data_IF_629691297541
#
_entry.id   IF_629691297541
#
_cell.length_a   1.000
_cell.length_b   1.000
_cell.length_c   1.000
_cell.angle_alpha   90.00
_cell.angle_beta   90.00
_cell.angle_gamma   90.00
#
_symmetry.space_group_name_H-M   'P 1'
#
loop_
_entity.id
_entity.type
_entity.pdbx_description
1 polymer ?
#
# COMPACT_ATOMS: atom_id res chain seq x y z
N UNK A 1 16.87 -5.45 -9.61
CA UNK A 1 15.71 -7.15 -9.38
C UNK A 1 14.35 -6.50 -9.61
N UNK A 2 13.53 -7.09 -10.77
CA UNK A 2 12.08 -6.54 -10.91
C UNK A 2 11.37 -7.25 -9.91
N UNK A 3 10.71 -6.45 -9.07
CA UNK A 3 10.18 -6.67 -7.71
C UNK A 3 8.74 -7.52 -8.20
N UNK A 4 8.60 -8.64 -7.54
CA UNK A 4 8.10 -9.87 -8.07
C UNK A 4 6.75 -9.11 -6.86
N UNK A 5 5.77 -8.38 -7.57
CA UNK A 5 4.14 -9.18 -7.18
C UNK A 5 3.59 -7.88 -7.78
N UNK A 6 2.40 -9.18 -8.85
CA UNK A 6 1.80 -8.45 -9.75
C UNK A 6 0.48 -8.44 -10.07
N UNK A 7 -0.01 -9.12 -8.96
CA UNK A 7 -1.78 -9.11 -8.56
C UNK A 7 -2.32 -8.02 -8.39
N UNK A 8 -1.63 -6.79 -7.86
CA UNK A 8 -2.69 -5.88 -7.15
C UNK A 8 -2.60 -4.35 -8.22
N UNK A 9 -1.50 -4.44 -9.01
CA UNK A 9 -1.03 -3.07 -9.82
C UNK A 9 -2.20 -2.34 -10.61
N UNK A 10 -2.51 -3.91 -11.21
CA UNK A 10 -4.02 -3.09 -12.44
C UNK A 10 -4.89 -2.56 -11.48
N UNK A 11 -5.37 -3.35 -10.35
CA UNK A 11 -6.98 -2.76 -9.50
C UNK A 11 -5.86 -1.48 -8.45
N UNK A 12 -4.82 -1.31 -7.93
CA UNK A 12 -4.29 0.35 -7.69
C UNK A 12 -4.73 1.04 -8.72
N UNK A 13 -3.98 0.26 -10.15
CA UNK A 13 -3.73 1.92 -11.32
C UNK A 13 -5.22 1.93 -11.13
N UNK A 14 -6.83 1.61 -11.47
CA UNK A 14 -7.53 1.58 -11.82
C UNK A 14 -8.41 2.31 -10.61
N UNK A 15 -7.63 1.88 -9.27
CA UNK A 15 -8.34 2.88 -7.85
C UNK A 15 -7.26 4.59 -8.06
N UNK A 16 -6.38 4.38 -8.20
CA UNK A 16 -5.66 5.83 -8.88
C UNK A 16 -6.63 6.64 -10.09
N UNK A 17 -6.50 6.22 -10.63
CA UNK A 17 -7.36 6.74 -12.23
C UNK A 17 -8.45 7.44 -11.62
N UNK A 18 -9.38 6.59 -10.69
CA UNK A 18 -10.60 7.16 -9.98
C UNK A 18 -10.66 8.21 -8.86
N UNK A 19 -10.09 8.39 -8.30
CA UNK A 19 -9.38 8.58 -7.20
C UNK A 19 -8.35 9.91 -7.16
N UNK A 20 -7.92 9.95 -8.44
CA UNK A 20 -6.58 11.50 -9.11
C UNK A 20 -7.30 12.95 -8.77
N UNK A 21 -8.58 12.65 -9.01
CA UNK A 21 -9.50 14.17 -8.72
C UNK A 21 -8.49 15.12 -10.01
N UNK A 22 -7.79 16.28 -9.11
CA UNK A 22 -6.78 17.26 -9.74
C UNK A 22 -5.55 17.16 -9.64
N UNK A 23 -5.46 16.35 -8.39
CA UNK A 23 -3.69 15.73 -7.92
C UNK A 23 -3.03 15.81 -9.31
N UNK A 24 -2.04 16.49 -9.60
CA UNK A 24 -1.62 15.65 -10.87
C UNK A 24 -0.08 15.15 -10.04
N UNK A 25 0.32 14.88 -9.19
CA UNK A 25 1.16 13.82 -8.88
C UNK A 25 0.63 12.49 -9.11
N UNK A 26 -0.78 12.42 -8.47
CA UNK A 26 -1.70 11.09 -9.01
C UNK A 26 -1.64 10.65 -9.81
N UNK A 27 -1.64 11.56 -11.30
CA UNK A 27 -2.18 10.87 -12.29
C UNK A 27 -0.82 10.15 -13.07
N UNK A 28 0.72 11.71 -12.52
CA UNK A 28 2.04 11.20 -12.54
C UNK A 28 2.54 9.23 -12.28
N UNK A 29 1.57 9.21 -11.28
CA UNK A 29 1.73 8.09 -10.13
C UNK A 29 1.04 6.76 -11.16
N UNK A 30 -0.06 7.35 -11.64
CA UNK A 30 -0.93 6.19 -12.44
C UNK A 30 -0.09 5.55 -13.56
N UNK A 31 0.17 6.80 -14.30
CA UNK A 31 0.76 6.67 -15.94
C UNK A 31 2.74 5.47 -15.11
N UNK A 32 3.15 6.22 -14.42
CA UNK A 32 4.33 5.20 -14.06
C UNK A 32 3.72 3.43 -13.83
N UNK A 33 2.84 3.13 -12.96
CA UNK A 33 1.73 2.28 -12.99
C UNK A 33 1.76 1.33 -14.55
N UNK A 34 1.01 2.31 -14.77
CA UNK A 34 0.69 1.54 -16.51
C UNK A 34 1.74 1.67 -16.90
N UNK A 35 2.53 2.31 -17.41
CA UNK A 35 3.75 1.93 -18.01
C UNK A 35 4.44 0.62 -17.69
N UNK A 36 4.67 0.33 -16.25
CA UNK A 36 5.05 -1.08 -15.66
C UNK A 36 4.44 -2.05 -16.12
N UNK A 37 3.07 -1.73 -16.14
CA UNK A 37 2.13 -3.12 -16.43
C UNK A 37 2.16 -3.41 -17.96
N UNK A 38 2.47 -2.24 -18.80
CA UNK A 38 2.78 -2.84 -20.23
C UNK A 38 3.91 -3.04 -20.48
N UNK A 39 5.05 -2.72 -19.79
CA UNK A 39 6.42 -3.23 -20.05
C UNK A 39 6.50 -4.53 -20.36
N UNK A 40 5.85 -5.18 -18.99
CA UNK A 40 5.45 -6.55 -18.27
C UNK A 40 4.51 -6.75 -19.39
N UNK A 41 3.55 -6.42 -19.75
CA UNK A 41 2.56 -7.15 -20.67
C UNK A 41 3.91 -7.38 -22.37
N UNK A 42 4.22 -6.48 -22.43
CA UNK A 42 5.82 -6.57 -23.65
C UNK A 42 6.00 -7.84 -23.69
N UNK A 43 7.08 -7.77 -22.78
CA UNK A 43 7.56 -8.94 -22.33
C UNK A 43 7.09 -10.31 -21.98
N UNK A 44 5.73 -10.61 -21.48
CA UNK A 44 4.87 -11.96 -21.68
C UNK A 44 4.66 -12.44 -23.04
N UNK A 45 4.32 -11.17 -23.58
CA UNK A 45 3.51 -11.34 -25.31
C UNK A 45 4.27 -11.10 -26.05
N UNK A 46 5.39 -10.57 -25.69
CA UNK A 46 5.86 -10.34 -27.27
C UNK A 46 5.12 -9.02 -27.78
N UNK A 47 4.41 -9.30 -27.70
CA UNK A 47 3.39 -8.04 -28.38
C UNK A 47 4.63 -6.52 -28.18
N UNK A 48 4.58 -5.60 -29.31
CA UNK A 48 5.10 -4.39 -29.06
C UNK A 48 4.08 -3.25 -28.78
N UNK A 49 4.27 -2.62 -27.40
CA UNK A 49 3.31 -1.55 -27.19
C UNK A 49 3.51 -0.51 -28.00
N UNK A 50 2.43 0.59 -28.05
CA UNK A 50 2.29 1.64 -28.48
C UNK A 50 3.43 2.87 -27.78
N UNK A 51 4.34 3.36 -27.94
CA UNK A 51 5.28 4.12 -27.99
C UNK A 51 4.28 5.39 -27.57
N UNK A 52 3.34 6.13 -28.09
CA UNK A 52 2.77 7.06 -28.00
C UNK A 52 2.12 7.45 -26.63
N UNK A 53 1.79 6.68 -26.15
CA UNK A 53 0.98 6.32 -24.82
C UNK A 53 2.36 6.27 -23.69
N UNK A 54 3.90 6.70 -23.52
CA UNK A 54 4.52 6.22 -22.91
C UNK A 54 5.28 7.60 -22.67
N UNK A 55 4.56 8.62 -22.74
CA UNK A 55 4.96 9.91 -22.41
C UNK A 55 4.40 10.36 -20.99
N UNK A 56 5.50 10.08 -19.66
CA UNK A 56 4.71 10.41 -18.75
C UNK A 56 5.19 11.96 -17.76
N UNK A 57 3.80 12.39 -17.31
CA UNK A 57 4.04 13.90 -16.80
C UNK A 57 5.49 13.93 -15.94
N UNK A 58 6.00 15.14 -16.16
CA UNK A 58 6.96 15.28 -15.45
C UNK A 58 7.36 15.42 -14.60
N UNK A 59 8.04 15.23 -13.36
CA UNK A 59 8.48 15.20 -11.89
C UNK A 59 8.41 16.48 -11.64
N UNK A 60 7.08 16.33 -10.15
CA UNK A 60 6.75 17.56 -9.19
C UNK A 60 7.80 18.73 -9.39
N UNK A 61 8.98 18.52 -9.31
CA UNK A 61 10.76 19.30 -9.66
C UNK A 61 10.52 20.04 -10.69
N UNK A 62 10.72 19.19 -11.90
CA UNK A 62 10.71 19.98 -13.42
C UNK A 62 9.64 20.01 -14.02
N UNK A 63 8.17 20.31 -13.21
CA UNK A 63 6.82 21.13 -13.79
C UNK A 63 7.27 22.78 -13.05
N UNK A 64 7.30 23.79 -14.45
CA UNK A 64 5.99 25.09 -13.82
C UNK A 64 4.40 24.41 -13.13
N UNK A 65 4.49 25.40 -12.49
CA UNK A 65 3.36 25.69 -11.77
C UNK A 65 2.63 26.68 -12.20
N UNK A 66 1.92 26.07 -13.76
CA UNK A 66 1.19 27.09 -14.36
C UNK A 66 -0.42 27.08 -13.93
N UNK A 67 -1.05 26.43 -13.29
CA UNK A 67 -1.89 26.31 -12.80
C UNK A 67 -2.22 26.24 -11.43
N UNK A 68 -3.40 26.42 -11.05
CA UNK A 68 -3.87 26.92 -9.63
C UNK A 68 -3.69 25.62 -8.83
N UNK A 69 -3.88 23.98 -9.51
CA UNK A 69 -4.21 22.95 -8.99
C UNK A 69 -2.58 22.41 -8.88
N UNK A 70 -1.82 23.09 -9.62
CA UNK A 70 -0.61 22.87 -9.13
C UNK A 70 0.04 23.34 -8.19
N UNK A 71 -0.20 24.51 -7.88
CA UNK A 71 0.32 25.08 -6.49
C UNK A 71 -0.38 24.96 -5.45
N UNK A 72 -1.22 24.35 -5.01
CA UNK A 72 -2.37 23.43 -4.65
C UNK A 72 -1.05 22.03 -4.24
N UNK A 73 -0.81 21.22 -4.93
CA UNK A 73 -0.25 20.02 -5.19
C UNK A 73 1.17 21.14 -4.37
N UNK A 74 1.80 21.67 -4.37
CA UNK A 74 3.38 22.29 -3.86
C UNK A 74 2.86 22.19 -2.39
N UNK A 75 2.09 23.43 -2.02
CA UNK A 75 1.75 24.01 -0.70
C UNK A 75 0.97 22.47 0.14
N UNK A 76 0.67 21.58 -0.13
CA UNK A 76 0.28 20.27 0.28
C UNK A 76 1.68 19.47 0.68
N UNK A 77 2.48 19.78 0.05
CA UNK A 77 3.51 19.01 0.07
C UNK A 77 4.82 19.80 1.19
N UNK A 78 4.70 20.92 0.90
CA UNK A 78 5.51 21.69 1.28
C UNK A 78 4.75 22.23 2.71
N UNK A 79 4.10 21.64 3.04
CA UNK A 79 3.11 21.80 4.56
C UNK A 79 3.25 20.52 5.00
N UNK A 80 3.24 19.88 4.70
CA UNK A 80 4.04 18.05 5.23
C UNK A 80 5.37 18.17 5.54
N UNK A 81 6.05 18.09 5.01
CA UNK A 81 7.56 18.58 4.65
C UNK A 81 7.96 19.76 5.96
N UNK A 82 7.70 20.85 6.38
CA UNK A 82 7.95 21.82 7.35
C UNK A 82 7.41 20.88 8.55
N UNK A 83 6.04 20.34 8.97
CA UNK A 83 5.46 20.09 10.18
C UNK A 83 5.53 18.49 10.83
N UNK A 84 6.15 17.94 9.89
CA UNK A 84 6.48 16.28 9.95
C UNK A 84 8.11 16.22 9.20
N UNK A 85 9.39 16.95 8.71
CA UNK A 85 10.06 15.98 7.90
C UNK A 85 10.54 14.84 9.05
N UNK A 86 10.91 14.83 9.65
CA UNK A 86 11.29 13.32 10.21
C UNK A 86 10.27 11.96 10.03
N UNK A 87 9.22 12.67 10.11
CA UNK A 87 7.91 11.37 10.40
C UNK A 87 7.47 11.24 9.22
N UNK A 88 7.72 12.26 8.17
CA UNK A 88 7.72 11.64 7.10
C UNK A 88 8.22 10.88 6.00
N UNK A 89 9.81 11.03 6.40
CA UNK A 89 11.05 10.25 6.03
C UNK A 89 10.69 8.60 6.45
N UNK A 90 10.65 9.03 7.88
CA UNK A 90 10.50 7.60 8.41
C UNK A 90 9.28 7.01 8.09
N UNK A 91 8.36 7.46 7.99
CA UNK A 91 7.07 6.63 7.04
C UNK A 91 7.22 6.10 5.91
N UNK A 92 7.53 7.06 4.92
CA UNK A 92 7.90 6.61 3.74
C UNK A 92 8.94 5.02 3.81
N UNK A 93 9.91 5.18 4.69
CA UNK A 93 11.04 4.08 5.47
C UNK A 93 9.57 2.76 5.53
N UNK A 94 8.70 2.98 6.57
CA UNK A 94 8.06 1.79 6.99
C UNK A 94 6.96 1.48 6.17
N UNK A 95 6.75 2.19 5.07
CA UNK A 95 5.86 2.00 4.10
C UNK A 95 6.84 0.74 2.59
N UNK A 96 8.07 1.57 2.53
CA UNK A 96 8.76 0.83 1.19
C UNK A 96 9.20 -0.61 2.32
N UNK A 97 9.55 -0.95 3.97
CA UNK A 97 9.81 -2.04 4.39
C UNK A 97 7.91 -2.90 4.49
N UNK A 98 7.48 -2.44 4.66
CA UNK A 98 6.28 -3.00 4.99
C UNK A 98 5.43 -3.87 3.36
N UNK A 99 6.22 -2.88 2.11
CA UNK A 99 5.91 -3.77 1.19
C UNK A 99 6.65 -4.92 0.64
N UNK A 100 7.52 -4.20 0.97
CA UNK A 100 8.84 -5.56 0.83
C UNK A 100 8.20 -7.49 1.61
N UNK A 101 7.20 -6.97 2.44
CA UNK A 101 7.10 -8.40 3.46
C UNK A 101 5.82 -8.87 2.27
N UNK A 102 5.43 -7.80 1.77
CA UNK A 102 4.01 -8.53 0.89
C UNK A 102 5.14 -9.52 -0.78
N UNK A 103 4.24 -10.71 -1.06
CA UNK A 103 3.28 -10.86 -0.76
C UNK A 103 3.52 -12.04 0.24
N UNK A 104 4.70 -12.32 1.13
CA UNK A 104 5.06 -13.88 1.44
C UNK A 104 4.38 -13.56 3.13
N UNK A 105 4.41 -13.04 3.58
CA UNK A 105 4.15 -12.30 5.19
C UNK A 105 2.66 -11.57 5.15
N UNK A 106 2.50 -10.70 4.32
CA UNK A 106 1.24 -10.13 4.23
C UNK A 106 0.60 -10.09 2.90
N UNK A 107 -0.63 -10.58 3.38
CA UNK A 107 -1.52 -10.31 2.07
C UNK A 107 -1.97 -8.89 1.65
N UNK A 108 -1.80 -8.18 1.60
CA UNK A 108 -2.23 -6.90 1.56
C UNK A 108 -1.75 -5.73 2.52
N UNK A 109 -1.67 -4.60 2.09
CA UNK A 109 -0.79 -3.40 3.03
C UNK A 109 -1.79 -2.64 3.89
N UNK A 110 -1.58 -3.08 5.35
CA UNK A 110 -2.22 -2.66 6.47
C UNK A 110 -2.50 -1.45 6.72
N UNK A 111 -3.35 -0.68 5.90
CA UNK A 111 -4.00 1.16 6.25
C UNK A 111 -4.70 1.10 7.73
N UNK A 112 -5.32 0.52 7.65
CA UNK A 112 -6.38 0.58 8.79
C UNK A 112 -5.25 0.56 10.20
N UNK A 113 -4.29 -0.32 10.50
CA UNK A 113 -3.45 -0.42 11.59
C UNK A 113 -2.15 0.94 11.66
N UNK A 114 -2.19 1.38 10.19
CA UNK A 114 -1.15 2.39 10.36
C UNK A 114 -1.60 4.24 10.81
N UNK A 115 -3.15 3.85 10.03
CA UNK A 115 -3.86 5.41 10.68
C UNK A 115 -4.64 4.64 11.97
N UNK A 116 -4.86 3.82 12.67
CA UNK A 116 -5.39 4.17 14.13
C UNK A 116 -4.09 3.47 15.13
N UNK A 117 -3.20 3.78 14.86
CA UNK A 117 -1.84 3.49 15.84
C UNK A 117 -1.41 5.14 15.64
N UNK A 118 -1.54 5.61 13.94
CA UNK A 118 -1.09 7.04 14.63
C UNK A 118 -2.60 7.52 15.48
N UNK A 119 -3.53 7.53 15.31
CA UNK A 119 -4.37 8.43 16.04
C UNK A 119 -4.18 7.62 18.08
N UNK A 120 -4.07 6.73 17.53
CA UNK A 120 -4.15 5.94 19.27
C UNK A 120 -2.89 6.43 19.66
N UNK A 121 -1.69 6.82 19.54
CA UNK A 121 -0.34 7.55 20.13
C UNK A 121 -0.65 8.94 20.19
N UNK A 122 -0.89 9.32 18.99
CA UNK A 122 -1.22 10.95 18.47
C UNK A 122 -2.29 11.64 19.66
N UNK A 123 -3.35 11.47 19.58
CA UNK A 123 -4.67 11.75 20.46
C UNK A 123 -3.86 11.36 22.28
N UNK A 124 -3.52 10.40 22.60
CA UNK A 124 -3.31 10.94 24.07
C UNK A 124 -1.77 11.67 24.23
N UNK A 125 -1.30 12.00 23.42
CA UNK A 125 0.46 12.34 23.04
C UNK A 125 -0.19 13.88 23.83
N UNK A 126 -0.75 14.76 23.52
CA UNK A 126 -0.78 16.09 24.38
C UNK A 126 -1.37 16.22 26.04
N UNK A 127 -1.82 15.32 26.49
CA UNK A 127 -2.45 15.05 27.59
C UNK A 127 -1.17 14.53 28.67
N UNK A 128 -0.41 13.50 28.09
CA UNK A 128 0.20 12.71 28.20
C UNK A 128 1.78 14.46 28.52
N UNK A 129 1.58 14.72 27.84
CA UNK A 129 2.81 15.90 27.86
C UNK A 129 2.62 16.93 28.98
N UNK A 130 1.12 16.84 29.17
CA UNK A 130 1.03 18.49 30.08
C UNK A 130 0.34 17.50 31.29
N UNK A 131 0.70 16.20 31.45
CA UNK A 131 0.84 15.65 32.97
C UNK A 131 2.09 15.34 33.09
N UNK A 132 2.94 15.66 32.31
CA UNK A 132 4.13 14.91 33.21
C UNK A 132 5.94 16.24 32.79
N UNK A 133 5.06 17.22 32.03
CA UNK A 133 5.89 18.29 31.58
C UNK A 133 5.09 19.60 32.31
N UNK A 134 4.59 19.25 33.46
CA UNK A 134 4.07 20.86 34.09
C UNK A 134 4.93 21.52 35.16
N UNK A 135 4.98 22.15 34.10
CA UNK A 135 6.05 23.44 34.76
C UNK A 135 7.46 23.70 34.29
N UNK A 136 8.26 23.20 33.61
CA UNK A 136 9.66 24.10 32.79
C UNK A 136 8.95 25.00 31.69
N UNK A 137 9.58 26.45 32.39
CA UNK A 137 9.99 27.61 31.46
C UNK A 137 10.67 27.55 30.27
N UNK A 138 11.18 26.37 29.72
CA UNK A 138 12.41 26.58 28.67
C UNK A 138 11.42 26.52 27.22
N UNK A 139 12.30 26.76 26.28
CA UNK A 139 11.29 26.89 24.49
C UNK A 139 11.61 25.48 24.34
N UNK A 140 12.80 24.72 24.83
CA UNK A 140 13.34 23.69 24.82
C UNK A 140 12.00 22.72 24.61
N UNK A 141 11.22 21.68 26.38
CA UNK A 141 10.46 21.42 26.78
C UNK A 141 9.12 21.83 26.06
N UNK A 142 8.46 23.46 25.99
CA UNK A 142 7.52 23.03 25.90
C UNK A 142 7.40 23.66 24.11
N UNK A 143 8.22 23.66 22.96
CA UNK A 143 7.93 23.40 21.71
C UNK A 143 8.61 22.33 21.23
N UNK A 144 9.94 22.50 21.69
CA UNK A 144 10.99 21.13 20.87
C UNK A 144 10.98 19.62 20.87
N UNK A 145 10.50 19.64 22.12
CA UNK A 145 10.19 18.69 22.85
C UNK A 145 8.92 17.55 22.55
N UNK A 146 7.92 18.47 22.66
CA UNK A 146 6.61 18.16 21.79
C UNK A 146 6.41 17.73 20.28
N UNK A 147 7.17 18.66 19.50
CA UNK A 147 7.42 18.50 18.44
C UNK A 147 8.32 17.28 17.48
N UNK A 148 9.18 17.00 18.48
CA UNK A 148 10.35 15.65 18.35
C UNK A 148 8.78 14.04 18.33
N UNK A 149 8.44 14.54 19.58
CA UNK A 149 7.53 13.42 19.62
C UNK A 149 6.57 12.99 19.09
N UNK A 150 5.82 14.18 18.22
CA UNK A 150 4.73 14.71 17.53
C UNK A 150 5.19 13.50 16.25
N UNK A 151 6.56 13.58 15.95
CA UNK A 151 7.17 12.82 14.32
C UNK A 151 6.66 11.64 14.90
N UNK A 152 6.07 10.85 15.81
CA UNK A 152 6.28 9.34 15.88
C UNK A 152 4.64 9.19 15.37
N UNK A 153 3.75 9.01 16.05
CA UNK A 153 2.28 9.65 15.55
C UNK A 153 2.55 9.89 13.80
N UNK A 154 3.37 11.11 13.69
CA UNK A 154 3.18 11.67 12.20
C UNK A 154 3.58 10.59 10.98
N UNK A 155 4.53 9.41 11.37
CA UNK A 155 5.02 9.16 10.70
C UNK A 155 4.59 7.77 10.37
N UNK A 156 3.65 7.46 11.35
CA UNK A 156 2.42 6.13 11.45
C UNK A 156 1.34 6.52 10.68
N UNK A 157 0.80 7.98 10.46
CA UNK A 157 -0.09 8.69 10.31
C UNK A 157 -0.17 8.92 7.74
N UNK A 158 1.99 9.19 7.87
CA UNK A 158 2.50 9.05 6.56
C UNK A 158 2.38 7.59 6.35
N UNK A 159 2.65 6.50 6.99
CA UNK A 159 2.70 5.09 6.27
C UNK A 159 1.41 4.97 5.59
N UNK A 160 0.20 4.97 6.49
CA UNK A 160 -1.13 5.00 6.22
C UNK A 160 -1.65 5.78 4.53
N UNK A 161 -0.91 6.81 4.97
CA UNK A 161 -1.43 7.80 3.72
C UNK A 161 -0.84 7.66 2.52
N UNK A 162 0.34 7.13 2.96
CA UNK A 162 1.50 5.86 1.58
C UNK A 162 0.53 4.91 1.11
N UNK A 163 0.01 4.25 1.69
CA UNK A 163 -0.64 3.52 1.54
C UNK A 163 -2.11 3.56 0.43
N UNK A 164 -2.58 4.81 1.11
CA UNK A 164 -4.11 4.86 0.26
C UNK A 164 -3.09 5.85 -0.83
N UNK A 165 -2.07 6.73 -0.87
CA UNK A 165 -2.10 6.86 -2.28
C UNK A 165 -1.41 6.28 -2.83
N UNK A 166 -0.86 4.99 -3.12
CA UNK A 166 -0.83 4.25 -3.52
C UNK A 166 -2.01 3.11 -4.06
N UNK A 167 -2.91 3.74 -3.99
CA UNK A 167 -4.13 2.55 -4.28
C UNK A 167 -4.36 1.22 -3.38
N UNK A 168 -3.52 0.70 -2.18
CA UNK A 168 -3.82 -0.25 -1.67
C UNK A 168 -5.29 -0.31 -0.84
N UNK A 169 -5.92 0.97 -1.10
CA UNK A 169 -7.30 0.91 -0.49
C UNK A 169 -8.03 0.05 -1.62
N UNK A 170 -8.06 -0.63 -2.61
CA UNK A 170 -8.62 -0.67 -3.43
C UNK A 170 -8.75 -2.36 -3.50
N UNK A 171 -7.47 -3.43 -2.80
CA UNK A 171 -6.97 -4.24 -2.31
C UNK A 171 -7.78 -4.91 -0.83
N UNK A 172 -8.38 -6.11 -1.44
CA UNK A 172 -9.16 -6.55 -0.21
C UNK A 172 -7.92 -7.02 1.05
N UNK A 173 -8.67 -6.67 2.04
CA UNK A 173 -7.77 -6.70 3.18
C UNK A 173 -6.80 -5.67 3.70
N UNK A 174 -6.88 -4.67 2.93
CA UNK A 174 -5.85 -3.30 3.17
C UNK A 174 -6.90 -2.27 4.39
N UNK A 175 -8.38 -2.93 4.81
CA UNK A 175 -8.51 -2.23 5.43
C UNK A 175 -8.91 -3.49 7.29
N UNK A 176 -7.78 -4.46 7.08
CA UNK A 176 -8.06 -5.42 8.54
C UNK A 176 -6.50 -4.67 9.32
N UNK A 177 -6.52 -4.84 10.74
CA UNK A 177 -5.83 -4.59 11.24
C UNK A 177 -4.74 -5.36 10.62
N UNK A 178 -4.13 -6.09 10.61
CA UNK A 178 -3.07 -7.06 10.25
C UNK A 178 -3.55 -7.80 9.44
N UNK A 179 -3.34 -7.87 7.57
CA UNK A 179 -3.52 -8.92 6.71
C UNK A 179 -2.63 -9.50 7.03
N UNK A 180 -2.78 -11.00 7.66
CA UNK A 180 -1.78 -11.65 7.81
C UNK A 180 -1.97 -12.98 6.42
N UNK A 181 -1.27 -13.30 6.15
CA UNK A 181 -1.01 -14.60 4.67
C UNK A 181 -1.50 -15.51 5.38
N UNK A 182 -2.65 -16.23 5.63
CA UNK A 182 -3.19 -17.75 6.47
C UNK A 182 -2.24 -18.66 5.79
N UNK A 183 -1.48 -19.47 6.80
CA UNK A 183 -0.77 -20.80 6.88
C UNK A 183 -0.68 -21.42 5.43
N UNK A 184 0.11 -21.79 4.88
CA UNK A 184 -0.16 -22.65 3.28
C UNK A 184 -0.90 -24.06 4.32
N UNK A 185 -1.89 -24.36 3.65
CA UNK A 185 -2.48 -25.48 3.96
C UNK A 185 -1.44 -26.32 3.27
N UNK A 186 -0.90 -26.83 4.52
CA UNK A 186 0.11 -28.48 4.45
C UNK A 186 -0.65 -28.96 3.28
N UNK A 187 0.47 -29.44 2.45
CA UNK A 187 -0.39 -30.77 1.89
C UNK A 187 -0.37 -31.54 2.56
N UNK A 188 -1.69 -32.04 3.34
CA UNK A 188 -1.97 -33.32 4.04
C UNK A 188 -1.45 -34.39 3.16
N UNK A 189 -0.48 -35.33 3.85
CA UNK A 189 -0.20 -36.34 3.08
C UNK A 189 -0.93 -37.36 3.08
N UNK A 190 -1.82 -38.08 2.10
CA UNK A 190 -2.68 -38.50 1.86
C UNK A 190 -1.57 -39.99 2.02
N UNK A 191 -1.63 -40.89 3.48
CA UNK A 191 -0.96 -41.98 3.47
C UNK A 191 -1.26 -43.03 2.48
N UNK A 192 -2.52 -42.45 1.80
CA UNK A 192 -2.76 -43.53 0.66
C UNK A 192 -4.02 -44.65 1.94
N UNK A 193 -4.66 -43.98 3.29
CA UNK A 193 -6.04 -44.62 3.66
C UNK A 193 -6.80 -44.22 3.06
N UNK A 194 -7.58 -44.48 1.83
CA UNK A 194 -8.80 -43.82 1.24
C UNK A 194 -9.35 -45.37 0.84
N UNK A 195 -10.27 -45.81 1.98
CA UNK A 195 -11.10 -46.65 1.71
C UNK A 195 -11.80 -46.66 0.44
N UNK A 196 -11.23 -48.00 -0.29
CA UNK A 196 -11.34 -48.15 -1.90
C UNK A 196 -12.49 -48.17 -2.48
N UNK A 197 -13.28 -46.94 -3.09
CA UNK A 197 -14.44 -47.10 -3.39
C UNK A 197 -14.12 -45.90 -4.61
N UNK A 198 -13.57 -46.18 -5.95
CA UNK A 198 -12.73 -45.49 -7.17
C UNK A 198 -11.94 -46.60 -7.91
N UNK A 199 -12.77 -47.55 -8.40
CA UNK A 199 -12.69 -48.26 -9.37
C UNK A 199 -13.11 -47.50 -10.55
N UNK A 200 -12.32 -46.45 -11.35
CA UNK A 200 -12.22 -46.38 -12.44
C UNK A 200 -11.13 -45.38 -13.47
N UNK A 201 -10.40 -46.02 -13.99
CA UNK A 201 -9.11 -44.90 -13.90
C UNK A 201 -9.56 -43.83 -15.23
N UNK A 202 -9.35 -42.40 -14.44
CA UNK A 202 -9.06 -41.34 -15.76
C UNK A 202 -7.84 -40.97 -16.68
N UNK A 203 -8.72 -41.29 -17.77
CA UNK A 203 -7.89 -41.39 -19.50
C UNK A 203 -6.64 -40.05 -19.48
N UNK A 204 -6.97 -39.42 -19.06
CA UNK A 204 -6.48 -37.96 -19.27
C UNK A 204 -5.16 -37.73 -18.52
N UNK A 205 -4.19 -37.54 -18.82
CA UNK A 205 -2.69 -36.33 -18.23
C UNK A 205 -3.24 -35.10 -18.16
N UNK A 206 -3.77 -35.14 -16.97
CA UNK A 206 -3.78 -33.47 -16.67
C UNK A 206 -2.61 -32.83 -16.34
N UNK A 207 -1.99 -32.08 -16.68
CA UNK A 207 -0.60 -31.73 -16.09
C UNK A 207 -1.77 -30.76 -14.77
N UNK A 208 -1.11 -31.01 -13.75
CA UNK A 208 -1.50 -30.26 -12.33
C UNK A 208 -1.23 -28.65 -12.81
N UNK A 209 -2.32 -28.11 -13.15
CA UNK A 209 -1.54 -26.52 -13.70
C UNK A 209 -1.90 -25.93 -11.92
N UNK A 210 -0.33 -25.53 -11.84
CA UNK A 210 -0.49 -25.08 -10.48
C UNK A 210 -1.69 -23.84 -10.30
N UNK A 211 -1.86 -24.03 -9.17
CA UNK A 211 -3.40 -22.92 -9.23
C UNK A 211 -3.11 -21.88 -9.48
N UNK A 212 -3.26 -21.35 -10.99
CA UNK A 212 -3.28 -19.76 -10.62
C UNK A 212 -3.45 -18.96 -9.25
N UNK A 213 -2.95 -18.84 -8.25
CA UNK A 213 -3.77 -18.24 -7.02
C UNK A 213 -4.65 -17.09 -7.33
N UNK A 214 -5.75 -17.78 -6.84
CA UNK A 214 -6.73 -17.18 -6.84
C UNK A 214 -7.09 -15.75 -7.71
N UNK A 215 -7.56 -16.06 -8.72
CA UNK A 215 -7.97 -14.70 -9.19
C UNK A 215 -9.22 -14.05 -8.27
N UNK A 216 -10.16 -14.78 -8.01
CA UNK A 216 -10.98 -14.27 -7.55
C UNK A 216 -11.07 -13.51 -5.83
N UNK A 217 -11.10 -12.26 -5.66
CA UNK A 217 -11.53 -12.10 -4.32
C UNK A 217 -12.26 -12.85 -3.37
N UNK A 218 -11.78 -13.41 -2.37
CA UNK A 218 -12.79 -14.36 -1.44
C UNK A 218 -13.86 -13.18 -0.71
N UNK A 219 -15.30 -12.93 -1.78
CA UNK A 219 -16.48 -12.54 -0.99
C UNK A 219 -16.60 -12.94 0.25
N UNK A 220 -16.97 -11.63 1.23
CA UNK A 220 -17.33 -12.16 2.74
C UNK A 220 -18.74 -12.42 2.10
N UNK A 221 -19.39 -13.84 2.44
CA UNK A 221 -20.74 -14.08 2.53
C UNK A 221 -21.03 -12.90 3.12
N UNK A 222 -22.31 -12.53 2.68
CA UNK A 222 -23.57 -11.47 3.50
C UNK A 222 -24.61 -11.98 4.12
N UNK A 223 -24.03 -13.35 4.84
CA UNK A 223 -25.07 -13.73 5.05
C UNK A 223 -24.52 -14.03 7.17
N UNK A 224 -24.59 -13.13 7.75
CA UNK A 224 -24.39 -12.92 9.21
C UNK A 224 -24.99 -11.85 9.41
N UNK A 225 -26.18 -11.69 9.63
CA UNK A 225 -27.21 -11.23 10.85
C UNK A 225 -28.26 -10.95 10.18
#
# INVERSE_FOLDING_TARGET
MPAPTDRFDEVRRKWIARHQHTFIFQKRRQEILARQIRDRAQENTGARVDPADDDIIHPMWARSPETIYAAVDWVIVLTAAMFAPIGWAVGRGIYSFTIQLIPENLRSYPIAAFMWSAVAVGVPLPLIYWLVYSGSGTFASTVVVPWIVAQVPAALLAAGVYGILEGWLAVDGSRDWWPMRPPQDHDEVDFGFHTEIEMLPSVFRTRSRQPVGERTPIKRDRDGL
#
